data_IF_691533114657
#
_entry.id   IF_691533114657
#
_cell.length_a   1.000
_cell.length_b   1.000
_cell.length_c   1.000
_cell.angle_alpha   90.00
_cell.angle_beta   90.00
_cell.angle_gamma   90.00
#
_symmetry.space_group_name_H-M   'P 1'
#
loop_
_entity.id
_entity.type
_entity.pdbx_description
1 polymer ?
#
# COMPACT_ATOMS: atom_id res chain seq x y z
N UNK A 1 -20.27 34.81 26.47
CA UNK A 1 -21.70 34.25 25.20
C UNK A 1 -21.12 34.15 23.69
N UNK A 2 -21.22 33.03 23.51
CA UNK A 2 -21.69 31.71 23.74
C UNK A 2 -20.45 30.65 23.00
N UNK A 3 -20.04 29.79 23.91
CA UNK A 3 -19.10 28.46 23.63
C UNK A 3 -20.17 27.80 22.60
N UNK A 4 -19.44 27.36 21.27
CA UNK A 4 -20.05 26.68 20.25
C UNK A 4 -18.87 25.55 19.91
N UNK A 5 -18.47 24.63 21.02
CA UNK A 5 -17.22 23.30 20.65
C UNK A 5 -18.26 22.57 20.06
N UNK A 6 -18.92 22.05 18.75
CA UNK A 6 -19.68 21.33 18.26
C UNK A 6 -19.10 19.84 18.31
N UNK A 7 -19.10 19.74 19.67
CA UNK A 7 -18.63 18.17 19.90
C UNK A 7 -19.44 17.12 18.93
N UNK A 8 -19.29 16.79 17.24
CA UNK A 8 -20.17 15.97 16.67
C UNK A 8 -18.88 15.00 17.12
N UNK A 9 -19.21 13.71 17.49
CA UNK A 9 -18.58 12.57 17.64
C UNK A 9 -18.49 11.68 16.31
N UNK A 10 -17.24 12.65 15.89
CA UNK A 10 -16.97 12.00 14.46
C UNK A 10 -15.99 10.73 14.74
N UNK A 11 -16.25 9.76 14.42
CA UNK A 11 -15.73 8.77 14.66
C UNK A 11 -14.48 8.74 13.89
N UNK A 12 -13.14 8.95 14.14
CA UNK A 12 -12.13 9.06 13.51
C UNK A 12 -11.46 7.85 13.13
N UNK A 13 -11.99 7.21 11.61
CA UNK A 13 -11.04 6.02 11.33
C UNK A 13 -9.95 6.52 10.71
N UNK A 14 -9.02 5.86 11.38
CA UNK A 14 -7.61 5.06 10.56
C UNK A 14 -7.34 4.54 9.77
N UNK A 15 -7.24 4.24 8.56
CA UNK A 15 -6.89 2.98 7.69
C UNK A 15 -5.37 3.33 6.97
N UNK A 16 -4.63 2.22 8.16
CA UNK A 16 -2.80 1.63 7.59
C UNK A 16 -3.02 0.22 6.61
N UNK A 17 -1.89 0.86 5.95
CA UNK A 17 -1.36 -0.98 5.01
C UNK A 17 -0.06 -1.14 5.47
N UNK A 18 0.18 -2.33 5.15
CA UNK A 18 1.67 -2.87 5.43
C UNK A 18 1.89 -3.76 4.52
N UNK A 19 2.73 -3.75 3.57
CA UNK A 19 3.00 -4.86 2.60
C UNK A 19 4.10 -5.69 3.54
N UNK A 20 4.17 -7.13 3.14
CA UNK A 20 4.50 -7.95 3.97
C UNK A 20 5.30 -8.29 3.08
N UNK A 21 6.59 -8.90 3.60
CA UNK A 21 7.70 -9.77 2.61
C UNK A 21 7.55 -10.81 1.80
N UNK A 22 7.88 -11.20 0.81
CA UNK A 22 7.75 -12.31 0.39
C UNK A 22 8.38 -13.02 0.55
N UNK A 23 7.42 -14.32 0.84
CA UNK A 23 7.84 -15.26 1.44
C UNK A 23 8.81 -16.54 0.51
N UNK A 24 9.32 -17.22 0.78
CA UNK A 24 10.42 -18.04 0.29
C UNK A 24 10.06 -19.14 -0.90
N UNK A 25 8.58 -19.56 -1.01
CA UNK A 25 8.03 -19.79 -1.97
C UNK A 25 7.65 -19.38 -3.25
N UNK A 26 7.34 -17.40 -3.06
CA UNK A 26 6.96 -16.89 -3.55
C UNK A 26 8.78 -16.88 -4.47
N UNK A 27 9.45 -16.36 -3.85
CA UNK A 27 10.74 -16.28 -4.18
C UNK A 27 11.69 -17.22 -5.07
N UNK A 28 11.28 -18.58 -4.69
CA UNK A 28 11.58 -20.07 -5.23
C UNK A 28 11.10 -20.29 -6.52
N UNK A 29 9.28 -19.77 -6.45
CA UNK A 29 8.51 -19.63 -8.47
C UNK A 29 9.41 -18.60 -9.03
N UNK A 30 10.52 -17.40 -8.42
CA UNK A 30 10.26 -16.21 -9.34
C UNK A 30 9.51 -15.22 -9.71
N UNK A 31 8.19 -15.07 -8.54
CA UNK A 31 7.67 -14.43 -8.64
C UNK A 31 8.21 -13.14 -8.03
N UNK A 32 7.82 -11.91 -8.64
CA UNK A 32 8.16 -10.47 -8.64
C UNK A 32 7.19 -9.71 -7.61
N UNK A 33 7.50 -8.98 -6.97
CA UNK A 33 6.60 -7.92 -6.06
C UNK A 33 5.67 -7.11 -6.91
N UNK A 34 4.62 -6.83 -6.81
CA UNK A 34 3.47 -6.00 -7.79
C UNK A 34 3.25 -4.79 -6.69
N UNK A 35 3.27 -4.98 -5.42
CA UNK A 35 3.39 -3.84 -4.55
C UNK A 35 4.40 -2.93 -4.14
N UNK A 36 4.67 -1.88 -4.12
CA UNK A 36 5.70 -0.82 -3.97
C UNK A 36 5.54 0.45 -3.11
N UNK A 37 6.03 0.53 -1.57
CA UNK A 37 5.92 1.88 -1.14
C UNK A 37 6.46 2.81 -2.07
N UNK A 38 5.92 4.16 -2.10
CA UNK A 38 6.39 5.55 -2.40
C UNK A 38 6.86 6.11 -1.63
N UNK A 39 5.97 6.15 -0.67
CA UNK A 39 6.26 6.64 1.01
C UNK A 39 5.94 6.19 2.51
N UNK A 40 5.19 6.94 3.37
CA UNK A 40 4.91 6.44 4.51
C UNK A 40 3.10 6.83 4.42
N UNK A 41 2.72 7.17 3.69
CA UNK A 41 1.22 6.95 3.28
C UNK A 41 0.69 6.43 2.10
N UNK A 42 1.61 6.26 0.71
CA UNK A 42 1.36 6.28 -0.25
C UNK A 42 2.34 4.75 -1.31
N UNK A 43 1.28 3.99 -1.79
CA UNK A 43 1.73 2.53 -1.93
C UNK A 43 1.12 2.40 -3.56
N UNK A 44 1.98 2.22 -4.22
CA UNK A 44 2.05 1.83 -5.66
C UNK A 44 1.82 0.22 -6.14
N UNK A 45 0.53 -0.09 -6.78
CA UNK A 45 -0.07 -1.42 -7.11
C UNK A 45 0.71 -1.36 -8.72
N UNK A 46 0.87 -2.55 -8.94
CA UNK A 46 1.49 -2.72 -10.19
C UNK A 46 0.85 -4.18 -10.98
N UNK A 47 0.34 -3.96 -11.66
CA UNK A 47 -0.38 -5.47 -12.84
C UNK A 47 0.63 -6.02 -13.15
N UNK A 48 0.37 -7.14 -12.79
CA UNK A 48 1.86 -8.51 -13.64
C UNK A 48 1.42 -8.32 -15.11
N UNK A 49 -0.08 -8.09 -15.41
CA UNK A 49 0.41 -8.13 -17.19
C UNK A 49 1.49 -6.96 -17.79
N UNK A 50 2.21 -6.07 -17.06
CA UNK A 50 2.96 -4.60 -17.48
C UNK A 50 4.23 -5.75 -17.68
N UNK A 51 5.09 -6.61 -17.58
CA UNK A 51 5.44 -7.83 -17.69
C UNK A 51 5.50 -8.83 -18.52
N UNK A 52 4.28 -8.65 -19.38
CA UNK A 52 4.21 -9.95 -20.24
C UNK A 52 4.17 -9.47 -21.68
N UNK A 53 4.85 -8.52 -22.04
CA UNK A 53 5.19 -8.18 -23.40
C UNK A 53 3.92 -8.37 -24.21
N UNK A 54 2.50 -7.82 -23.54
CA UNK A 54 1.27 -7.62 -24.52
C UNK A 54 1.40 -6.29 -25.68
N UNK A 55 1.67 -6.77 -26.70
CA UNK A 55 1.72 -5.51 -27.49
C UNK A 55 0.22 -4.89 -27.54
N UNK A 56 -0.81 -5.32 -27.78
CA UNK A 56 -2.10 -4.91 -27.58
C UNK A 56 -2.81 -4.16 -26.63
N UNK A 57 -1.82 -4.24 -25.89
CA UNK A 57 -2.27 -4.05 -24.43
C UNK A 57 -1.20 -2.73 -23.79
N UNK A 58 0.01 -2.30 -24.63
CA UNK A 58 0.99 -1.33 -24.29
C UNK A 58 0.55 -0.25 -23.54
N UNK A 59 -0.88 0.75 -23.73
CA UNK A 59 -1.46 2.01 -23.66
C UNK A 59 -2.26 1.51 -22.37
N UNK A 60 -2.29 0.47 -21.71
CA UNK A 60 -3.19 0.30 -20.78
C UNK A 60 -2.31 0.46 -19.36
N UNK A 61 -3.42 1.01 -18.39
CA UNK A 61 -2.52 2.01 -17.19
C UNK A 61 -2.57 0.59 -16.34
N UNK A 62 -0.73 0.38 -16.18
CA UNK A 62 -0.92 -0.99 -15.29
C UNK A 62 0.11 -0.86 -14.07
N UNK A 63 -0.19 0.96 -13.45
CA UNK A 63 0.06 1.40 -12.09
C UNK A 63 -1.35 2.27 -11.58
N UNK A 64 -1.24 1.26 -10.68
CA UNK A 64 -2.63 2.30 -9.33
C UNK A 64 -2.22 2.85 -8.15
N UNK A 65 -1.99 4.31 -7.79
CA UNK A 65 -1.09 4.81 -6.62
C UNK A 65 -2.48 5.32 -5.68
N UNK A 66 -2.19 4.29 -4.19
CA UNK A 66 -3.16 4.09 -3.29
C UNK A 66 -2.61 5.13 -2.33
N UNK A 67 -3.48 5.72 -1.50
CA UNK A 67 -3.55 6.73 -0.09
C UNK A 67 -4.11 6.53 0.88
N UNK A 68 -3.17 6.44 2.35
CA UNK A 68 -3.38 6.01 3.20
C UNK A 68 -3.58 6.95 4.47
N UNK A 69 -3.31 6.45 5.72
CA UNK A 69 -2.94 7.25 6.85
C UNK A 69 -1.42 7.24 7.10
N UNK A 70 -1.88 5.82 6.94
CA UNK A 70 -0.02 5.70 7.22
C UNK A 70 0.15 4.26 6.43
N UNK A 71 1.40 4.33 5.83
CA UNK A 71 1.44 3.06 4.49
C UNK A 71 3.25 2.30 5.17
N UNK A 72 3.63 0.93 5.34
CA UNK A 72 4.53 -0.13 6.09
C UNK A 72 5.44 -0.78 4.78
N UNK A 73 6.32 -0.32 4.81
CA UNK A 73 7.27 -0.73 3.34
C UNK A 73 7.37 -2.68 4.12
N UNK A 74 7.66 -2.97 3.42
CA UNK A 74 8.26 -4.79 3.54
C UNK A 74 9.43 -4.92 4.42
N UNK A 75 10.28 -4.14 4.99
CA UNK A 75 11.41 -3.80 5.45
C UNK A 75 10.69 -3.45 7.25
N UNK A 76 9.24 -2.74 7.33
CA UNK A 76 8.90 -2.19 8.66
C UNK A 76 9.15 -3.62 9.19
N UNK A 77 9.63 -3.16 10.96
CA UNK A 77 9.87 -3.83 11.78
C UNK A 77 8.62 -3.84 12.89
N UNK A 78 8.21 -5.05 13.57
CA UNK A 78 7.47 -5.24 14.74
C UNK A 78 8.17 -4.22 15.65
N UNK A 79 7.56 -3.54 16.53
CA UNK A 79 8.20 -2.90 17.78
C UNK A 79 7.59 -3.68 18.70
N UNK A 80 8.26 -3.79 19.75
CA UNK A 80 7.59 -4.67 20.72
C UNK A 80 8.01 -4.11 22.10
N UNK A 81 7.66 -3.12 22.45
CA UNK A 81 8.08 -2.31 24.17
C UNK A 81 8.18 -3.71 25.25
N UNK A 82 9.64 -4.51 24.81
CA UNK A 82 9.53 -4.99 26.24
C UNK A 82 10.96 -5.00 26.59
#
# INVERSE_FOLDING_TARGET
>A
MTVGSANSNVSQLTVAVRIRPMNEEEKQRRNFPCVYPLDNKRVLLVDPEKFENNILRQNRQYERQFVFDSAFGHDSTHVSDL
#
